data_IF_720997096292
#
_entry.id   IF_720997096292
#
_cell.length_a   1.000
_cell.length_b   1.000
_cell.length_c   1.000
_cell.angle_alpha   90.00
_cell.angle_beta   90.00
_cell.angle_gamma   90.00
#
_symmetry.space_group_name_H-M   'P 1'
#
loop_
_entity.id
_entity.type
_entity.pdbx_description
1 polymer ?
#
# COMPACT_ATOMS: atom_id res chain seq x y z
N UNK A 1 -29.41 5.92 -75.00
CA UNK A 1 -28.77 7.38 -74.68
C UNK A 1 -28.34 7.51 -73.08
N UNK A 2 -27.78 8.31 -72.83
CA UNK A 2 -26.63 8.53 -71.39
C UNK A 2 -25.83 7.05 -71.13
N UNK A 3 -24.53 7.37 -70.92
CA UNK A 3 -23.40 7.88 -70.19
C UNK A 3 -22.90 7.02 -69.15
N UNK A 4 -22.13 6.88 -68.54
CA UNK A 4 -20.75 7.39 -68.21
C UNK A 4 -19.65 6.01 -67.59
N UNK A 5 -18.38 6.02 -67.96
CA UNK A 5 -17.20 6.85 -67.18
C UNK A 5 -17.20 6.28 -65.56
N UNK A 6 -15.65 5.81 -65.38
CA UNK A 6 -14.80 5.85 -64.64
C UNK A 6 -15.22 5.02 -62.92
N UNK A 7 -14.54 4.32 -62.20
CA UNK A 7 -13.08 4.66 -62.15
C UNK A 7 -12.68 3.24 -61.77
N UNK A 8 -11.36 2.84 -61.94
CA UNK A 8 -10.66 1.58 -61.06
C UNK A 8 -10.03 2.68 -59.73
N UNK A 9 -9.97 2.52 -58.27
CA UNK A 9 -9.73 2.84 -57.38
C UNK A 9 -9.43 2.05 -56.46
N UNK A 10 -7.30 1.72 -56.24
CA UNK A 10 -7.18 1.28 -54.77
C UNK A 10 -7.62 0.25 -53.97
N UNK A 11 -7.18 -1.25 -53.68
CA UNK A 11 -6.49 -1.75 -52.63
C UNK A 11 -6.02 -0.88 -51.41
N UNK A 12 -6.37 -0.74 -50.26
CA UNK A 12 -5.47 -0.22 -49.20
C UNK A 12 -6.37 0.66 -48.31
N UNK A 13 -6.75 -0.24 -47.30
CA UNK A 13 -6.86 0.49 -45.72
C UNK A 13 -7.22 -0.19 -44.81
N UNK A 14 -6.62 -1.34 -44.15
CA UNK A 14 -6.86 -1.77 -42.89
C UNK A 14 -5.74 -2.64 -42.21
N UNK A 15 -5.04 -1.79 -41.91
CA UNK A 15 -4.00 -1.83 -40.47
C UNK A 15 -4.11 -0.56 -39.87
N UNK A 16 -5.01 -0.08 -39.29
CA UNK A 16 -4.65 0.65 -38.01
C UNK A 16 -5.91 0.85 -37.17
N UNK A 17 -6.02 0.02 -36.32
CA UNK A 17 -7.01 0.16 -34.79
C UNK A 17 -5.94 -1.08 -33.43
N UNK A 18 -5.25 -0.35 -32.90
CA UNK A 18 -4.20 -1.15 -32.31
C UNK A 18 -4.09 0.29 -31.34
N UNK A 19 -4.19 1.41 -32.05
CA UNK A 19 -4.03 2.65 -30.81
C UNK A 19 -5.28 3.35 -30.30
N UNK A 20 -6.12 3.38 -30.66
CA UNK A 20 -7.35 3.64 -29.64
C UNK A 20 -7.72 3.26 -28.48
N UNK A 21 -7.25 2.36 -28.03
CA UNK A 21 -7.72 1.76 -26.18
C UNK A 21 -6.90 2.20 -25.13
N UNK A 22 -5.27 2.08 -25.87
CA UNK A 22 -4.30 2.82 -24.57
C UNK A 22 -4.24 3.87 -24.05
N UNK A 23 -4.62 4.87 -25.05
CA UNK A 23 -4.86 6.17 -24.78
C UNK A 23 -5.68 6.90 -24.20
N UNK A 24 -6.95 5.95 -24.05
CA UNK A 24 -8.18 6.10 -23.41
C UNK A 24 -7.98 5.79 -21.58
N UNK A 25 -7.06 4.41 -21.68
CA UNK A 25 -6.75 4.21 -19.97
C UNK A 25 -5.45 5.42 -19.42
N UNK A 26 -4.37 5.44 -20.32
CA UNK A 26 -3.50 6.78 -19.51
C UNK A 26 -4.24 8.14 -18.72
N UNK A 27 -5.51 8.24 -19.99
CA UNK A 27 -6.12 10.20 -19.30
C UNK A 27 -7.13 9.29 -18.22
N UNK A 28 -7.80 8.49 -18.20
CA UNK A 28 -8.42 8.13 -17.21
C UNK A 28 -7.57 8.21 -16.02
N UNK A 29 -6.69 7.12 -15.83
CA UNK A 29 -5.77 7.08 -14.65
C UNK A 29 -5.10 8.82 -14.30
N UNK A 30 -4.91 9.17 -15.57
CA UNK A 30 -4.26 10.86 -14.78
C UNK A 30 -5.71 11.91 -14.45
N UNK A 31 -6.70 11.68 -14.66
CA UNK A 31 -8.31 11.95 -14.85
C UNK A 31 -8.37 11.52 -13.03
N UNK A 32 -8.45 10.60 -12.48
CA UNK A 32 -7.97 9.41 -11.32
C UNK A 32 -7.11 10.19 -10.44
N UNK A 33 -5.81 9.91 -10.58
CA UNK A 33 -4.56 10.80 -10.15
C UNK A 33 -5.17 12.24 -9.64
N UNK A 34 -5.31 13.12 -10.42
CA UNK A 34 -5.86 14.82 -10.28
C UNK A 34 -6.93 14.68 -9.27
N UNK A 35 -7.85 14.08 -9.38
CA UNK A 35 -8.82 14.20 -8.29
C UNK A 35 -8.33 13.76 -7.26
N UNK A 36 -7.25 12.88 -6.82
CA UNK A 36 -7.20 12.49 -5.43
C UNK A 36 -5.90 13.59 -5.15
N UNK A 37 -5.40 13.89 -6.02
CA UNK A 37 -4.92 15.20 -5.80
C UNK A 37 -5.28 16.46 -5.11
N UNK A 38 -6.53 16.76 -5.82
CA UNK A 38 -7.57 17.84 -5.69
C UNK A 38 -7.76 17.76 -3.97
N UNK A 39 -7.93 16.75 -3.85
CA UNK A 39 -8.90 16.62 -2.42
C UNK A 39 -7.49 16.09 -0.95
N UNK A 40 -6.39 16.40 -1.29
CA UNK A 40 -5.28 16.12 -0.60
C UNK A 40 -4.84 14.61 -0.30
N UNK A 41 -5.39 14.04 -1.00
CA UNK A 41 -5.73 12.55 -0.67
C UNK A 41 -4.65 11.73 -1.49
N UNK A 42 -4.09 12.32 -2.30
CA UNK A 42 -2.73 11.89 -2.93
C UNK A 42 -1.47 12.97 -3.27
N UNK A 43 -0.39 12.81 -2.65
CA UNK A 43 1.22 13.59 -3.08
C UNK A 43 2.22 13.05 -3.07
N UNK A 44 2.62 12.73 -4.79
CA UNK A 44 3.65 11.41 -4.55
C UNK A 44 3.61 11.01 -6.26
N UNK A 45 4.15 10.30 -6.94
CA UNK A 45 4.24 9.56 -8.08
C UNK A 45 3.80 8.33 -8.29
N UNK A 46 2.99 7.95 -9.47
CA UNK A 46 2.29 6.89 -10.07
C UNK A 46 2.87 6.60 -11.00
N UNK A 47 3.19 5.30 -11.00
CA UNK A 47 3.57 4.12 -12.21
C UNK A 47 2.31 3.07 -12.73
N UNK A 48 1.65 3.20 -13.83
CA UNK A 48 0.78 2.10 -14.21
C UNK A 48 1.70 1.31 -15.64
N UNK A 49 1.76 -0.16 -15.19
CA UNK A 49 2.59 -1.01 -16.87
C UNK A 49 0.93 -1.89 -16.69
N UNK A 50 1.09 -2.37 -18.13
CA UNK A 50 0.34 -3.35 -18.65
C UNK A 50 0.53 -4.36 -19.85
N UNK A 51 0.81 -5.40 -19.88
CA UNK A 51 1.62 -5.98 -21.23
C UNK A 51 2.78 -5.59 -21.46
N UNK A 52 3.64 -5.16 -20.68
CA UNK A 52 4.90 -4.33 -21.29
C UNK A 52 5.18 -2.74 -21.36
N UNK A 53 3.63 -2.45 -21.31
CA UNK A 53 3.85 -0.72 -21.87
C UNK A 53 3.53 -0.42 -20.19
N UNK A 54 4.31 1.00 -20.18
CA UNK A 54 3.80 2.32 -19.40
C UNK A 54 2.87 2.67 -19.71
N UNK A 55 1.60 2.75 -19.08
CA UNK A 55 0.68 3.16 -19.46
C UNK A 55 0.50 4.72 -18.53
N UNK A 56 1.14 5.11 -17.92
CA UNK A 56 1.55 5.85 -17.06
C UNK A 56 2.86 5.83 -15.80
N UNK A 57 3.61 7.52 -16.09
CA UNK A 57 4.24 7.21 -14.99
C UNK A 57 4.88 8.91 -14.91
N UNK A 58 3.97 9.53 -13.65
CA UNK A 58 3.87 10.64 -13.43
C UNK A 58 3.88 11.41 -11.92
N UNK A 59 4.46 12.35 -11.64
CA UNK A 59 4.09 13.18 -10.52
C UNK A 59 2.93 13.94 -10.37
N UNK A 60 2.83 14.14 -8.90
CA UNK A 60 1.43 14.81 -8.54
C UNK A 60 1.75 15.65 -7.25
N UNK A 61 1.01 16.54 -6.81
CA UNK A 61 1.88 17.48 -5.69
C UNK A 61 3.25 17.97 -5.81
N UNK A 62 3.64 17.95 -4.63
CA UNK A 62 4.79 18.66 -4.32
C UNK A 62 5.73 17.72 -3.61
N UNK A 63 6.88 17.26 -4.54
CA UNK A 63 8.31 16.50 -3.58
C UNK A 63 8.35 17.91 -2.61
N UNK A 64 8.43 18.80 -2.63
CA UNK A 64 9.28 19.70 -2.04
C UNK A 64 8.14 20.98 -1.33
N UNK A 65 7.34 20.64 -0.65
CA UNK A 65 6.10 21.85 -0.56
C UNK A 65 6.67 23.50 -0.33
N UNK A 66 7.63 23.07 0.57
CA UNK A 66 8.08 24.62 1.35
C UNK A 66 8.60 25.45 0.18
N UNK A 67 9.47 24.93 -0.94
CA UNK A 67 10.38 25.06 -1.68
C UNK A 67 9.24 25.45 -3.33
N UNK A 68 7.43 24.67 -2.75
CA UNK A 68 7.08 24.43 -3.98
C UNK A 68 7.57 23.95 -5.34
N UNK A 69 8.44 22.65 -5.11
CA UNK A 69 8.77 21.67 -5.96
C UNK A 69 7.95 20.58 -6.52
N UNK A 70 7.75 20.86 -7.62
CA UNK A 70 6.76 19.63 -8.15
C UNK A 70 7.35 17.80 -7.83
N UNK A 71 6.46 17.39 -7.69
CA UNK A 71 6.83 15.67 -8.10
C UNK A 71 6.92 15.32 -9.29
N UNK A 72 7.87 14.75 -9.81
CA UNK A 72 8.29 14.24 -11.38
C UNK A 72 8.41 12.81 -10.95
N UNK A 73 8.63 12.00 -12.56
CA UNK A 73 8.68 10.56 -12.34
C UNK A 73 9.84 10.22 -11.92
N UNK A 74 11.31 10.91 -11.36
CA UNK A 74 12.61 10.65 -10.56
C UNK A 74 12.39 11.09 -9.02
N UNK A 75 11.07 11.37 -8.72
CA UNK A 75 11.43 11.77 -7.46
C UNK A 75 11.79 9.93 -6.53
N UNK A 76 12.94 10.60 -5.54
CA UNK A 76 12.97 9.38 -4.90
C UNK A 76 12.00 9.66 -3.39
N UNK A 77 11.35 8.37 -2.73
CA UNK A 77 10.55 8.09 -2.05
C UNK A 77 11.39 6.98 -1.04
N UNK A 78 11.40 7.06 0.33
CA UNK A 78 11.40 6.29 1.65
C UNK A 78 10.28 4.88 1.36
N UNK A 79 10.68 3.29 0.81
CA UNK A 79 9.24 2.77 0.43
C UNK A 79 8.79 1.64 1.43
N UNK A 80 9.57 2.08 2.88
CA UNK A 80 9.10 1.93 3.66
C UNK A 80 8.95 0.18 3.95
N UNK A 81 8.07 -0.74 4.39
CA UNK A 81 7.92 -2.08 4.34
C UNK A 81 8.20 -3.27 3.18
N UNK A 82 7.74 -2.21 1.84
CA UNK A 82 8.07 -2.71 0.47
C UNK A 82 9.56 -3.54 0.32
N UNK A 83 10.41 -2.89 1.33
CA UNK A 83 11.86 -3.53 1.45
C UNK A 83 11.90 -4.97 1.94
N UNK A 84 11.00 -5.60 2.88
CA UNK A 84 10.55 -7.02 2.75
C UNK A 84 10.87 -7.59 1.48
N UNK A 85 10.33 -7.34 0.71
CA UNK A 85 10.58 -8.38 -0.46
C UNK A 85 11.87 -8.71 -1.02
N UNK A 86 12.86 -7.74 -0.76
CA UNK A 86 13.87 -7.78 -1.03
C UNK A 86 15.02 -8.35 0.11
N UNK A 87 14.47 -8.63 0.92
CA UNK A 87 14.74 -9.05 2.18
C UNK A 87 14.88 -10.66 1.83
N UNK A 88 13.53 -11.08 1.76
CA UNK A 88 13.06 -12.53 1.76
C UNK A 88 14.00 -13.35 0.42
N UNK A 89 13.55 -12.04 -0.83
CA UNK A 89 13.98 -12.76 -1.80
C UNK A 89 15.91 -12.60 -1.48
N UNK A 90 16.61 -12.61 -0.80
CA UNK A 90 18.26 -12.61 -0.39
C UNK A 90 17.86 -13.73 -0.19
N UNK A 91 17.08 -14.28 1.30
CA UNK A 91 16.89 -15.02 2.17
C UNK A 91 17.09 -16.41 0.95
N UNK A 92 16.07 -16.22 0.19
CA UNK A 92 15.74 -17.81 -0.85
C UNK A 92 16.70 -17.78 -2.03
N UNK A 93 17.73 -16.54 -1.84
CA UNK A 93 19.08 -16.85 -3.12
C UNK A 93 20.04 -17.36 -2.04
N UNK A 94 20.36 -17.19 -1.19
CA UNK A 94 21.06 -17.97 -0.10
C UNK A 94 20.56 -19.18 0.29
N UNK A 95 19.67 -19.86 0.55
CA UNK A 95 19.10 -20.99 0.51
C UNK A 95 19.16 -21.74 -0.85
N UNK A 96 19.02 -21.33 -2.13
CA UNK A 96 19.65 -21.77 -3.44
C UNK A 96 20.91 -21.87 -3.49
N UNK A 97 21.96 -20.99 -2.67
CA UNK A 97 22.88 -21.15 -2.39
C UNK A 97 23.45 -22.31 -1.35
N UNK A 98 22.66 -22.90 -1.01
CA UNK A 98 22.56 -23.80 -0.12
C UNK A 98 23.29 -23.37 1.33
N UNK A 99 23.13 -21.87 1.45
CA UNK A 99 24.42 -21.32 2.44
C UNK A 99 23.96 -21.16 3.77
N UNK A 100 21.75 -21.28 3.83
CA UNK A 100 21.43 -21.66 4.78
C UNK A 100 19.87 -22.64 4.24
N UNK A 101 18.81 -22.93 5.33
CA UNK A 101 17.78 -23.18 5.03
C UNK A 101 16.38 -22.84 5.75
N UNK A 102 15.51 -22.36 4.82
CA UNK A 102 14.72 -21.26 5.78
C UNK A 102 13.95 -22.48 6.82
N UNK A 103 14.63 -23.93 7.02
CA UNK A 103 13.75 -24.07 8.47
C UNK A 103 15.02 -23.93 9.67
N UNK A 104 15.98 -23.47 9.08
CA UNK A 104 17.33 -23.74 10.21
C UNK A 104 16.74 -22.49 11.18
N UNK A 105 16.54 -23.20 12.72
CA UNK A 105 16.74 -22.34 13.64
C UNK A 105 17.57 -20.77 13.92
N UNK A 106 16.64 -19.83 14.35
CA UNK A 106 17.42 -18.67 14.48
C UNK A 106 18.31 -18.77 15.35
N UNK A 107 18.79 -20.55 16.53
CA UNK A 107 19.56 -20.22 17.70
C UNK A 107 20.70 -20.88 16.84
N UNK A 108 20.93 -21.15 15.74
CA UNK A 108 21.98 -21.25 14.62
C UNK A 108 22.87 -20.11 14.55
N UNK A 109 22.07 -19.18 14.04
CA UNK A 109 23.42 -17.68 13.60
C UNK A 109 22.70 -16.79 15.35
N UNK A 110 21.70 -17.43 15.97
CA UNK A 110 22.05 -16.25 17.25
C UNK A 110 22.03 -17.16 18.86
N UNK A 111 23.09 -17.76 19.14
CA UNK A 111 22.70 -19.26 20.39
C UNK A 111 22.02 -18.81 21.35
N UNK A 112 22.47 -17.54 21.88
CA UNK A 112 21.93 -16.73 23.29
C UNK A 112 20.28 -15.82 22.71
N UNK A 113 19.83 -16.21 21.41
CA UNK A 113 18.14 -15.80 21.64
C UNK A 113 17.43 -16.52 22.34
N UNK A 114 16.68 -16.31 23.27
CA UNK A 114 15.66 -17.24 23.70
C UNK A 114 14.62 -17.53 23.03
N UNK A 115 14.57 -18.81 23.47
CA UNK A 115 13.67 -19.67 22.60
C UNK A 115 14.23 -19.57 21.08
N UNK A 116 15.25 -19.66 20.96
CA UNK A 116 15.85 -19.48 19.57
C UNK A 116 15.76 -20.56 18.54
N UNK A 117 15.97 -21.71 19.43
CA UNK A 117 15.51 -23.06 18.80
C UNK A 117 13.90 -23.49 18.41
N UNK A 118 13.13 -22.62 18.65
CA UNK A 118 11.83 -23.20 18.37
C UNK A 118 11.60 -22.24 17.35
N UNK A 119 11.89 -21.10 17.28
CA UNK A 119 11.60 -20.32 15.41
C UNK A 119 12.34 -20.43 15.21
N UNK A 120 12.22 -20.52 13.14
CA UNK A 120 12.58 -21.42 12.17
C UNK A 120 12.86 -19.37 11.50
N UNK A 121 13.61 -19.62 10.34
CA UNK A 121 13.62 -18.75 9.39
C UNK A 121 12.57 -18.45 8.77
N UNK A 122 11.76 -19.08 8.56
CA UNK A 122 10.65 -19.33 7.23
C UNK A 122 9.25 -18.88 8.54
N UNK A 123 9.88 -18.65 9.94
CA UNK A 123 8.26 -18.19 10.68
C UNK A 123 8.53 -16.89 10.85
N UNK A 124 9.96 -16.00 11.01
CA UNK A 124 10.10 -14.93 10.44
C UNK A 124 9.90 -14.22 9.52
N UNK A 125 9.57 -14.85 7.98
CA UNK A 125 9.38 -14.49 6.58
C UNK A 125 7.59 -14.26 6.37
N UNK A 126 7.22 -15.27 7.75
CA UNK A 126 5.54 -15.29 7.14
C UNK A 126 4.86 -14.46 8.09
N UNK A 127 5.62 -13.47 9.52
CA UNK A 127 4.97 -12.88 10.36
C UNK A 127 4.35 -14.14 11.45
N UNK A 128 5.17 -15.34 11.76
CA UNK A 128 4.50 -16.51 12.53
C UNK A 128 5.39 -17.04 13.85
N UNK A 129 6.38 -15.79 13.89
CA UNK A 129 7.16 -16.18 15.35
C UNK A 129 6.91 -16.02 16.50
N UNK A 130 6.14 -14.83 16.64
CA UNK A 130 5.37 -14.47 18.04
C UNK A 130 6.39 -13.11 18.23
N UNK A 131 7.40 -12.98 17.52
CA UNK A 131 8.22 -11.98 17.85
C UNK A 131 7.57 -10.58 18.60
N UNK A 132 8.20 -9.99 19.74
CA UNK A 132 7.48 -8.55 20.21
C UNK A 132 7.82 -7.71 18.98
N UNK A 133 7.13 -7.14 18.42
CA UNK A 133 7.21 -5.89 17.24
C UNK A 133 7.94 -4.40 17.80
N UNK A 134 9.09 -4.36 17.81
CA UNK A 134 10.08 -2.84 18.51
C UNK A 134 9.27 -1.90 17.72
N UNK A 135 8.16 -1.56 16.91
CA UNK A 135 7.81 -0.30 16.44
C UNK A 135 6.34 -0.36 17.44
N UNK A 136 6.27 -1.29 18.36
CA UNK A 136 5.11 -1.04 19.49
C UNK A 136 5.34 -0.34 20.32
N UNK A 137 6.89 -0.20 20.75
CA UNK A 137 7.53 0.88 21.80
C UNK A 137 7.06 2.36 21.63
N UNK A 138 6.06 2.73 22.34
CA UNK A 138 5.49 4.56 21.43
C UNK A 138 6.72 5.36 21.80
N UNK A 139 7.62 5.40 23.05
CA UNK A 139 8.71 5.90 23.72
C UNK A 139 9.76 6.06 22.13
N UNK A 140 10.31 4.71 22.26
CA UNK A 140 11.34 4.68 21.11
C UNK A 140 10.71 5.14 19.40
N UNK A 141 9.65 4.54 19.38
CA UNK A 141 9.11 5.44 17.75
C UNK A 141 9.08 6.78 17.88
N UNK A 142 8.98 7.65 19.42
CA UNK A 142 8.82 9.24 19.12
C UNK A 142 10.11 9.76 19.49
N UNK A 143 11.15 9.00 20.20
CA UNK A 143 12.10 10.05 20.63
C UNK A 143 13.49 9.74 19.95
N UNK A 144 13.65 7.96 19.80
CA UNK A 144 15.10 7.53 19.32
C UNK A 144 14.96 7.10 17.91
N UNK A 145 14.13 6.80 16.97
CA UNK A 145 14.18 6.82 15.43
C UNK A 145 14.75 7.47 14.77
N UNK A 146 15.14 8.21 14.73
CA UNK A 146 16.27 9.71 14.11
C UNK A 146 17.82 9.60 14.40
N UNK A 147 18.09 8.50 15.33
CA UNK A 147 19.78 8.37 15.50
C UNK A 147 19.86 6.95 15.38
N UNK A 148 20.77 6.59 14.95
CA UNK A 148 21.39 5.30 14.52
C UNK A 148 21.55 4.46 15.53
N UNK A 149 21.16 3.58 15.08
CA UNK A 149 21.30 2.39 15.98
C UNK A 149 22.08 1.05 15.41
N UNK A 150 23.00 0.48 16.47
CA UNK A 150 23.44 -0.64 16.34
C UNK A 150 22.43 -2.25 15.90
N UNK A 151 23.22 -3.12 15.56
CA UNK A 151 22.38 -4.91 16.37
C UNK A 151 22.02 -4.76 17.41
N UNK A 152 22.90 -4.85 18.13
CA UNK A 152 22.42 -5.06 19.73
C UNK A 152 21.55 -3.82 20.29
N UNK A 153 21.86 -3.01 20.03
CA UNK A 153 20.29 -1.74 20.56
C UNK A 153 19.53 -2.36 20.22
N UNK A 154 18.96 -2.07 18.89
CA UNK A 154 17.67 -2.62 18.19
C UNK A 154 17.23 -4.34 18.87
N UNK A 155 18.26 -4.98 19.20
CA UNK A 155 18.06 -6.72 19.52
C UNK A 155 17.83 -6.80 20.48
N UNK A 156 17.53 -5.70 21.77
CA UNK A 156 17.69 -5.35 22.92
C UNK A 156 16.14 -4.84 23.40
N UNK A 157 15.41 -4.50 22.00
CA UNK A 157 14.24 -4.44 22.19
C UNK A 157 13.02 -5.13 22.39
N UNK A 158 13.81 -6.11 21.72
CA UNK A 158 12.50 -7.27 21.29
C UNK A 158 12.80 -9.21 22.27
N UNK A 159 14.59 -8.60 21.94
CA UNK A 159 15.31 -10.24 22.39
C UNK A 159 14.50 -10.79 23.48
N UNK A 160 14.23 -10.48 24.56
CA UNK A 160 14.02 -10.59 25.69
C UNK A 160 12.52 -10.56 26.09
N UNK A 161 11.51 -9.96 25.36
CA UNK A 161 10.17 -10.07 25.34
C UNK A 161 9.77 -11.79 25.26
N UNK A 162 8.88 -11.55 25.88
CA UNK A 162 7.85 -12.62 25.76
C UNK A 162 7.38 -13.12 24.43
N UNK A 163 7.10 -14.37 23.89
CA UNK A 163 6.38 -14.45 22.56
C UNK A 163 4.86 -14.20 22.80
N UNK A 164 4.50 -13.83 21.72
CA UNK A 164 2.87 -13.19 21.78
C UNK A 164 2.49 -14.57 21.60
N UNK A 165 3.04 -15.21 21.28
CA UNK A 165 1.95 -17.09 20.82
C UNK A 165 3.66 -17.87 20.37
N UNK A 166 3.14 -19.35 20.19
CA UNK A 166 4.15 -20.39 19.72
C UNK A 166 4.48 -20.43 18.14
N UNK A 167 5.54 -20.48 18.10
CA UNK A 167 6.14 -19.67 16.58
C UNK A 167 5.14 -20.95 15.63
N UNK A 168 4.48 -20.72 14.78
CA UNK A 168 3.81 -20.88 13.52
C UNK A 168 2.16 -21.09 14.25
N UNK A 169 2.07 -20.70 15.58
CA UNK A 169 0.66 -21.36 15.69
C UNK A 169 -0.50 -19.93 15.42
N UNK A 170 0.29 -18.57 15.79
CA UNK A 170 -0.38 -17.30 15.46
C UNK A 170 -0.02 -16.24 13.86
N UNK A 171 -0.38 -15.50 13.97
CA UNK A 171 0.19 -14.48 12.93
C UNK A 171 0.38 -13.34 13.64
N UNK A 172 1.14 -12.14 13.47
CA UNK A 172 1.60 -10.81 14.11
C UNK A 172 2.78 -9.97 13.16
N UNK A 173 2.11 -9.27 12.53
CA UNK A 173 3.11 -8.51 11.66
C UNK A 173 4.37 -7.63 12.82
N UNK A 174 5.35 -8.45 12.17
CA UNK A 174 6.50 -7.89 13.04
C UNK A 174 7.82 -7.27 12.47
N UNK A 175 8.28 -6.09 12.46
CA UNK A 175 9.18 -5.69 12.14
C UNK A 175 10.82 -6.23 12.50
N UNK A 176 10.56 -6.46 13.69
CA UNK A 176 11.78 -7.05 14.50
C UNK A 176 11.75 -8.36 13.94
N UNK A 177 11.35 -8.77 13.44
CA UNK A 177 11.50 -10.81 12.59
C UNK A 177 12.39 -10.60 11.51
N UNK A 178 11.92 -9.23 10.77
CA UNK A 178 12.67 -8.61 9.56
C UNK A 178 13.91 -7.99 9.87
N UNK A 179 14.33 -7.17 10.77
CA UNK A 179 15.59 -6.85 11.37
C UNK A 179 16.63 -8.44 11.74
N UNK A 180 15.97 -9.48 12.34
CA UNK A 180 16.36 -10.76 12.58
C UNK A 180 16.86 -11.06 11.22
N UNK A 181 15.92 -11.23 10.26
CA UNK A 181 16.69 -11.70 8.80
C UNK A 181 17.50 -10.68 7.92
N UNK A 182 17.99 -9.56 8.21
CA UNK A 182 19.13 -8.78 8.07
C UNK A 182 20.40 -9.41 8.24
N UNK A 183 19.93 -9.54 9.64
CA UNK A 183 21.20 -9.99 10.69
C UNK A 183 21.92 -11.80 10.45
N UNK A 184 20.99 -11.96 9.95
CA UNK A 184 21.11 -14.03 9.78
C UNK A 184 21.98 -13.41 8.25
N UNK A 185 21.72 -12.31 7.27
CA UNK A 185 21.80 -12.35 5.95
C UNK A 185 23.53 -11.82 5.82
N UNK A 186 23.50 -10.70 7.01
CA UNK A 186 25.24 -10.80 7.31
C UNK A 186 25.53 -11.59 7.88
N UNK A 187 25.59 -12.51 9.28
CA UNK A 187 26.08 -13.79 9.79
C UNK A 187 26.25 -14.64 8.44
N UNK A 188 25.23 -14.73 7.55
CA UNK A 188 25.71 -15.87 6.61
C UNK A 188 26.91 -15.17 5.63
N UNK A 189 27.19 -14.15 5.40
CA UNK A 189 28.15 -14.02 4.39
C UNK A 189 29.04 -12.99 4.75
N UNK A 190 29.18 -12.30 5.97
CA UNK A 190 29.89 -11.71 6.36
C UNK A 190 29.97 -10.50 5.95
N UNK A 191 28.98 -10.37 4.59
CA UNK A 191 29.01 -8.45 4.71
C UNK A 191 27.80 -7.89 4.90
N UNK A 192 28.21 -6.55 4.70
CA UNK A 192 26.57 -5.41 5.36
C UNK A 192 25.44 -5.78 4.15
N UNK A 193 24.11 -5.61 5.03
CA UNK A 193 23.01 -6.10 4.72
C UNK A 193 23.09 -5.46 3.08
N UNK A 194 23.36 -3.61 3.48
CA UNK A 194 22.76 -3.11 2.14
C UNK A 194 24.20 -3.51 0.84
N UNK A 195 24.81 -3.93 1.09
CA UNK A 195 25.66 -4.48 0.06
C UNK A 195 25.05 -5.94 -0.78
N UNK A 196 24.97 -6.55 0.00
CA UNK A 196 24.25 -7.92 -0.56
C UNK A 196 23.14 -7.13 -1.38
N UNK A 197 22.20 -6.29 -1.20
CA UNK A 197 20.87 -6.25 -1.54
C UNK A 197 21.34 -5.49 -2.78
N UNK A 198 22.33 -4.75 -2.78
CA UNK A 198 23.27 -3.84 -3.84
C UNK A 198 24.00 -5.13 -4.95
N UNK A 199 24.35 -5.69 -4.63
CA UNK A 199 25.13 -6.86 -5.53
C UNK A 199 23.93 -7.63 -6.09
N UNK A 200 23.08 -8.33 -4.86
CA UNK A 200 22.03 -9.53 -5.43
C UNK A 200 21.28 -8.70 -6.14
N UNK A 201 20.47 -7.65 -6.14
CA UNK A 201 19.12 -7.20 -6.59
C UNK A 201 19.69 -5.95 -7.43
N UNK A 202 20.09 -4.94 -6.48
CA UNK A 202 19.69 -3.15 -7.51
C UNK A 202 21.03 -3.60 -8.53
N UNK A 203 22.19 -3.90 -8.46
CA UNK A 203 22.90 -4.11 -9.61
C UNK A 203 22.99 -5.25 -10.71
N UNK A 204 22.11 -6.25 -10.68
CA UNK A 204 21.53 -7.02 -11.55
C UNK A 204 20.21 -6.32 -12.34
N UNK A 205 20.02 -6.16 -11.70
CA UNK A 205 18.53 -5.21 -11.82
C UNK A 205 18.78 -4.17 -12.51
N UNK A 206 19.78 -3.48 -12.39
CA UNK A 206 20.21 -1.82 -12.91
C UNK A 206 18.79 -1.05 -11.96
N UNK A 207 18.62 -1.21 -11.03
CA UNK A 207 18.26 -0.13 -9.84
C UNK A 207 19.06 0.93 -9.23
N UNK A 208 19.11 2.03 -10.31
CA UNK A 208 20.70 2.79 -9.89
C UNK A 208 20.28 3.97 -9.08
N UNK A 209 18.86 4.22 -8.11
CA UNK A 209 18.21 5.18 -7.60
C UNK A 209 17.55 4.54 -6.58
N UNK A 210 17.95 3.82 -6.13
CA UNK A 210 17.64 2.52 -4.97
C UNK A 210 18.97 2.29 -4.11
N UNK A 211 18.69 2.75 -2.36
CA UNK A 211 19.58 2.31 -1.57
C UNK A 211 19.18 2.60 0.00
N UNK A 212 19.91 2.95 0.49
CA UNK A 212 19.47 2.85 2.15
C UNK A 212 19.43 4.31 3.23
N UNK A 213 20.60 4.76 3.02
CA UNK A 213 21.21 6.32 3.71
C UNK A 213 20.38 7.20 3.19
N UNK A 214 18.64 6.77 3.44
CA UNK A 214 18.19 8.20 2.95
C UNK A 214 18.24 9.63 3.50
N UNK A 215 18.67 9.58 4.60
CA UNK A 215 19.14 10.74 5.67
C UNK A 215 20.41 11.78 5.23
N UNK A 216 21.36 10.86 4.57
CA UNK A 216 22.52 11.77 3.64
C UNK A 216 22.03 11.58 2.11
N UNK A 217 21.57 11.02 1.73
CA UNK A 217 21.32 10.90 0.20
C UNK A 217 20.85 12.50 -0.46
N UNK A 218 22.20 12.71 -1.44
CA UNK A 218 22.17 14.09 -1.83
C UNK A 218 21.90 13.92 -3.92
N UNK A 219 20.53 13.71 -3.71
CA UNK A 219 19.82 14.10 -4.79
C UNK A 219 18.80 15.29 -5.02
N UNK A 220 18.98 15.41 -5.91
CA UNK A 220 17.95 17.12 -6.31
C UNK A 220 16.44 16.45 -6.50
N UNK A 221 16.04 15.06 -6.75
CA UNK A 221 14.95 14.38 -6.77
C UNK A 221 14.63 13.83 -5.13
N UNK A 222 15.27 14.34 -4.33
CA UNK A 222 14.91 13.65 -2.74
C UNK A 222 13.54 14.34 -2.22
N UNK A 223 12.73 13.69 -2.40
CA UNK A 223 11.40 13.71 -1.39
C UNK A 223 11.21 14.38 -0.15
N UNK A 224 10.64 15.45 0.82
CA UNK A 224 10.83 16.03 1.83
C UNK A 224 9.22 14.74 2.42
N UNK A 225 9.42 14.49 3.18
CA UNK A 225 8.37 13.59 4.08
C UNK A 225 7.47 14.64 5.04
N UNK A 226 6.36 14.16 4.67
CA UNK A 226 4.81 14.73 6.14
C UNK A 226 4.28 13.81 6.61
N UNK A 227 3.76 14.01 7.65
CA UNK A 227 2.81 13.62 8.16
C UNK A 227 1.40 14.41 7.90
N UNK A 228 1.60 15.51 7.77
CA UNK A 228 0.49 16.01 6.80
C UNK A 228 1.10 17.01 5.93
N UNK A 229 0.14 17.01 4.68
CA UNK A 229 0.55 18.26 3.41
C UNK A 229 -0.29 18.40 2.30
N UNK A 230 -1.42 19.78 3.30
CA UNK A 230 -2.02 20.26 2.37
C UNK A 230 -1.55 21.59 2.46
N UNK A 231 -1.96 22.47 1.13
CA UNK A 231 -1.74 23.89 1.52
C UNK A 231 -2.35 24.96 2.77
N UNK A 232 -2.79 24.38 3.44
CA UNK A 232 -3.53 25.00 4.86
C UNK A 232 -2.46 24.66 6.02
N UNK A 233 -2.21 23.09 5.91
CA UNK A 233 -1.79 22.30 7.04
C UNK A 233 -0.58 21.72 6.62
N UNK A 234 1.00 22.05 7.16
CA UNK A 234 1.33 21.01 6.43
C UNK A 234 2.83 20.64 8.06
N UNK A 235 2.78 19.45 7.80
CA UNK A 235 3.82 18.97 9.13
C UNK A 235 5.13 18.18 8.73
N UNK A 236 6.15 18.78 8.48
CA UNK A 236 7.42 18.14 7.76
C UNK A 236 7.49 16.71 8.93
N UNK A 237 7.72 15.43 8.23
CA UNK A 237 7.99 14.38 9.09
C UNK A 237 9.91 14.12 9.62
N UNK A 238 10.09 14.02 10.67
CA UNK A 238 11.47 13.35 10.77
C UNK A 238 11.97 12.04 9.78
N UNK A 239 12.88 11.84 9.29
CA UNK A 239 14.05 10.63 8.51
C UNK A 239 13.91 9.71 10.17
N UNK A 240 13.64 8.58 9.48
CA UNK A 240 13.89 7.40 10.32
C UNK A 240 15.17 7.01 9.73
N UNK A 241 15.98 6.73 10.83
CA UNK A 241 17.05 6.40 10.50
C UNK A 241 17.35 4.90 9.74
N UNK A 242 18.38 5.07 8.50
CA UNK A 242 18.53 3.40 7.58
C UNK A 242 18.76 2.43 8.83
N UNK A 243 19.43 2.55 10.16
CA UNK A 243 20.11 1.73 10.70
C UNK A 243 19.00 1.04 11.56
N UNK A 244 17.74 1.92 11.69
CA UNK A 244 16.53 1.72 12.90
C UNK A 244 15.50 0.86 11.59
N UNK A 245 15.68 1.12 10.94
CA UNK A 245 14.33 0.35 9.88
C UNK A 245 14.95 -0.74 9.06
N UNK A 246 16.16 -0.48 8.98
CA UNK A 246 17.33 -1.67 8.28
C UNK A 246 16.32 -2.60 7.09
N UNK A 247 16.12 -3.79 7.32
CA UNK A 247 15.74 -4.78 6.23
C UNK A 247 14.54 -5.07 6.57
N UNK A 248 13.60 -4.29 7.35
CA UNK A 248 12.47 -4.18 7.83
C UNK A 248 11.63 -3.18 6.70
N UNK A 249 12.77 -2.27 6.08
CA UNK A 249 11.86 -0.95 6.00
C UNK A 249 13.16 -0.09 5.34
N UNK A 250 14.21 0.30 5.23
CA UNK A 250 14.75 1.11 5.22
C UNK A 250 15.22 2.04 2.86
N UNK A 251 15.02 0.73 2.99
CA UNK A 251 14.89 1.28 1.05
C UNK A 251 14.45 2.40 0.75
N UNK A 252 15.04 3.53 0.53
CA UNK A 252 14.80 4.50 -0.40
C UNK A 252 14.76 3.70 -2.35
N UNK A 253 14.11 4.36 -2.91
CA UNK A 253 13.73 4.06 -4.74
C UNK A 253 12.64 4.74 -5.41
N UNK A 254 12.45 4.86 -6.46
CA UNK A 254 11.74 5.55 -7.63
C UNK A 254 10.93 4.68 -7.95
N UNK A 255 9.60 4.93 -9.01
CA UNK A 255 8.94 4.22 -9.39
C UNK A 255 9.81 3.56 -10.61
N UNK A 256 10.17 4.01 -10.92
CA UNK A 256 11.05 3.14 -12.41
C UNK A 256 11.88 1.93 -11.75
N UNK A 257 12.70 2.39 -10.73
CA UNK A 257 13.35 1.03 -10.33
C UNK A 257 12.40 0.22 -9.49
N UNK A 258 11.24 0.43 -9.02
CA UNK A 258 10.30 -0.59 -8.77
C UNK A 258 9.82 -1.25 -10.09
N UNK A 259 9.65 -0.63 -11.22
CA UNK A 259 9.34 -1.53 -12.48
C UNK A 259 10.39 -2.59 -12.61
N UNK A 260 12.06 -2.11 -12.46
CA UNK A 260 12.52 -2.86 -12.83
C UNK A 260 13.13 -3.98 -11.99
N UNK A 261 12.79 -4.18 -10.43
CA UNK A 261 12.08 -4.74 -9.61
C UNK A 261 10.97 -5.92 -10.35
N UNK A 262 10.17 -5.41 -10.97
CA UNK A 262 8.51 -6.14 -11.48
C UNK A 262 9.16 -7.05 -12.73
N UNK A 263 9.77 -6.69 -13.55
CA UNK A 263 10.50 -6.89 -15.07
C UNK A 263 11.40 -8.17 -13.96
N UNK A 264 12.39 -7.92 -13.49
CA UNK A 264 13.31 -8.80 -12.86
C UNK A 264 12.52 -10.49 -12.46
N UNK A 265 11.62 -9.94 -11.34
CA UNK A 265 10.73 -10.76 -11.19
C UNK A 265 10.40 -11.94 -12.01
N UNK A 266 9.46 -10.88 -13.46
CA UNK A 266 8.73 -11.82 -14.22
C UNK A 266 9.66 -12.46 -15.18
N UNK A 267 10.97 -11.82 -15.56
CA UNK A 267 12.30 -12.59 -16.51
C UNK A 267 12.95 -13.77 -14.90
N UNK A 268 12.74 -14.12 -13.94
CA UNK A 268 12.94 -14.57 -13.18
C UNK A 268 14.63 -14.68 -13.05
N UNK A 269 15.42 -13.15 -12.92
CA UNK A 269 16.96 -12.67 -12.78
C UNK A 269 17.56 -13.35 -11.73
N UNK A 270 17.04 -13.02 -10.45
CA UNK A 270 17.33 -12.98 -9.04
C UNK A 270 16.90 -14.67 -8.08
N UNK A 271 15.57 -14.99 -8.90
CA UNK A 271 15.16 -16.20 -8.21
C UNK A 271 14.28 -17.30 -9.43
N UNK A 272 14.45 -18.60 -9.32
CA UNK A 272 13.62 -19.11 -10.60
C UNK A 272 12.35 -19.38 -9.97
N UNK A 273 11.18 -19.26 -11.05
CA UNK A 273 10.02 -19.22 -10.62
C UNK A 273 9.57 -20.23 -9.59
N UNK A 274 9.97 -21.44 -9.34
CA UNK A 274 9.78 -22.66 -8.55
C UNK A 274 10.00 -21.65 -6.80
N UNK A 275 11.05 -20.95 -6.85
CA UNK A 275 11.27 -20.01 -6.04
C UNK A 275 10.51 -18.77 -5.48
N UNK A 276 10.22 -18.65 -6.99
CA UNK A 276 9.14 -17.38 -6.71
C UNK A 276 7.95 -17.87 -6.06
N UNK A 277 6.90 -18.51 -6.73
CA UNK A 277 5.69 -19.66 -6.11
C UNK A 277 5.86 -20.17 -4.77
N UNK A 278 7.14 -20.03 -4.44
CA UNK A 278 7.01 -20.78 -3.00
C UNK A 278 7.22 -19.29 -2.34
N UNK A 279 7.31 -18.21 -2.52
CA UNK A 279 7.21 -16.94 -2.21
C UNK A 279 5.92 -16.14 -2.13
N UNK A 280 5.08 -16.67 -2.97
CA UNK A 280 3.24 -16.59 -3.16
C UNK A 280 2.39 -17.26 -2.54
N UNK A 281 2.84 -18.32 -2.06
CA UNK A 281 2.07 -19.35 -1.70
C UNK A 281 1.45 -18.57 -0.21
N UNK A 282 0.25 -18.37 0.31
CA UNK A 282 -0.61 -17.97 1.37
C UNK A 282 -0.01 -18.77 2.73
N UNK A 283 0.25 -18.18 3.50
CA UNK A 283 0.02 -19.28 4.49
C UNK A 283 -0.93 -18.56 5.90
N UNK A 284 -0.92 -17.70 5.97
CA UNK A 284 -1.78 -17.09 7.54
C UNK A 284 -2.00 -15.48 7.21
N UNK A 285 -3.34 -15.30 7.39
CA UNK A 285 -3.41 -13.93 6.88
C UNK A 285 -3.31 -13.34 5.38
N UNK A 286 -3.67 -14.36 4.42
CA UNK A 286 -3.28 -13.91 3.26
C UNK A 286 -1.28 -13.79 2.93
N UNK A 287 -0.81 -13.98 3.78
CA UNK A 287 0.50 -13.46 3.28
C UNK A 287 1.45 -14.85 3.34
N UNK A 288 2.57 -14.25 2.60
CA UNK A 288 3.81 -15.52 1.46
C UNK A 288 4.99 -14.92 2.59
N UNK A 289 6.15 -15.26 1.49
CA UNK A 289 7.36 -14.15 2.04
C UNK A 289 7.73 -12.77 1.45
N UNK A 290 7.21 -12.19 2.24
CA UNK A 290 7.25 -10.64 2.04
C UNK A 290 6.36 -10.07 1.10
N UNK A 291 5.02 -10.86 0.58
CA UNK A 291 4.28 -10.63 0.01
C UNK A 291 2.72 -10.81 0.60
N UNK A 292 2.00 -9.88 0.41
CA UNK A 292 0.36 -9.75 0.59
C UNK A 292 -0.07 -10.48 -0.69
N UNK A 293 -1.35 -11.47 -0.38
CA UNK A 293 -0.90 -12.44 -1.79
C UNK A 293 -3.05 -12.34 -1.53
N UNK A 294 -3.62 -11.77 -2.67
CA UNK A 294 -4.68 -11.30 -2.46
C UNK A 294 -5.21 -11.46 -4.35
N UNK A 295 -6.63 -11.46 -4.35
CA UNK A 295 -7.30 -11.56 -6.03
C UNK A 295 -7.69 -10.28 -6.04
N UNK A 296 -8.04 -9.75 -7.13
CA UNK A 296 -8.89 -9.10 -8.06
C UNK A 296 -9.21 -9.51 -9.29
N UNK A 297 -10.60 -9.08 -9.52
CA UNK A 297 -11.53 -10.13 -10.49
C UNK A 297 -11.38 -11.08 -11.23
N UNK A 298 -10.96 -12.22 -9.89
CA UNK A 298 -10.26 -13.41 -10.42
C UNK A 298 -9.16 -13.81 -11.07
N UNK A 299 -7.99 -12.51 -10.46
CA UNK A 299 -6.57 -12.50 -10.68
C UNK A 299 -5.81 -12.71 -9.52
N UNK A 300 -4.75 -13.40 -9.00
CA UNK A 300 -3.92 -13.11 -8.29
C UNK A 300 -3.08 -11.88 -7.89
N UNK A 301 -2.99 -11.52 -7.37
CA UNK A 301 -2.45 -9.88 -6.79
C UNK A 301 -1.51 -10.54 -6.08
N UNK A 302 0.09 -9.73 -6.24
CA UNK A 302 0.32 -9.81 -4.98
C UNK A 302 1.37 -8.41 -5.24
N UNK A 303 1.38 -8.26 -3.65
CA UNK A 303 2.11 -6.73 -3.39
C UNK A 303 2.47 -6.91 -1.80
N UNK A 304 2.68 -5.30 -1.34
CA UNK A 304 2.93 -5.11 -0.43
C UNK A 304 3.01 -3.37 -0.13
N UNK A 305 2.35 -3.75 0.95
CA UNK A 305 2.53 -1.76 1.38
C UNK A 305 3.48 -1.52 2.16
N UNK A 306 4.12 -0.21 1.96
CA UNK A 306 4.94 0.63 3.18
C UNK A 306 4.35 1.73 3.66
N UNK A 307 5.41 1.93 4.88
CA UNK A 307 4.73 3.69 5.63
C UNK A 307 6.00 3.21 6.61
N UNK A 308 6.30 4.19 6.68
CA UNK A 308 7.77 5.03 7.45
C UNK A 308 7.49 6.90 7.31
N UNK A 309 7.93 7.17 8.76
CA UNK A 309 7.69 8.63 8.58
C UNK A 309 7.41 9.41 6.89
N UNK A 310 6.26 9.75 7.50
CA UNK A 310 5.68 11.02 6.20
C UNK A 310 6.28 9.97 4.93
N UNK A 311 6.07 9.04 4.72
CA UNK A 311 6.33 8.33 3.72
C UNK A 311 4.96 7.18 3.35
N UNK A 312 4.62 6.75 2.20
CA UNK A 312 3.69 5.62 2.42
C UNK A 312 3.97 4.97 0.82
N UNK A 313 3.72 3.69 0.32
CA UNK A 313 4.03 3.47 -0.59
C UNK A 313 3.06 2.25 -0.83
N UNK A 314 2.69 1.64 -1.89
CA UNK A 314 2.22 0.49 -2.94
C UNK A 314 2.87 -0.38 -3.72
N UNK A 315 3.63 -1.30 -3.70
CA UNK A 315 3.84 -2.24 -4.84
C UNK A 315 2.74 -3.39 -4.93
N UNK A 316 2.40 -3.27 -6.40
CA UNK A 316 1.09 -4.60 -6.56
C UNK A 316 1.47 -4.91 -8.05
N UNK A 317 1.39 -5.99 -8.00
CA UNK A 317 1.59 -7.07 -9.47
C UNK A 317 0.41 -7.69 -9.44
N UNK A 318 -0.05 -7.87 -10.84
CA UNK A 318 -0.74 -9.19 -11.49
C UNK A 318 -0.13 -9.74 -12.46
N UNK A 319 0.99 -11.48 -12.51
CA UNK A 319 2.09 -11.69 -12.67
C UNK A 319 1.37 -12.08 -14.26
N UNK A 320 -0.05 -12.68 -14.22
CA UNK A 320 -0.45 -13.67 -15.47
C UNK A 320 -1.34 -12.61 -16.75
N UNK A 321 -0.90 -11.32 -16.60
CA UNK A 321 -1.40 -10.33 -17.20
C UNK A 321 -0.41 -9.35 -17.46
N UNK A 322 1.17 -9.18 -16.49
CA UNK A 322 2.01 -8.06 -16.87
C UNK A 322 1.96 -7.39 -16.38
N UNK A 323 0.99 -6.83 -14.86
CA UNK A 323 0.49 -5.59 -14.77
C UNK A 323 1.20 -5.24 -13.22
N UNK A 324 2.00 -4.17 -13.40
CA UNK A 324 2.39 -3.59 -12.18
C UNK A 324 2.04 -2.08 -12.20
N UNK A 325 1.61 -2.09 -11.02
CA UNK A 325 1.42 -0.60 -10.27
C UNK A 325 2.30 -0.21 -9.38
N UNK A 326 2.52 1.18 -9.15
CA UNK A 326 3.58 1.61 -8.07
C UNK A 326 3.08 3.08 -7.32
N UNK A 327 2.72 3.12 -6.65
CA UNK A 327 2.32 4.10 -5.78
C UNK A 327 3.27 4.68 -4.87
N UNK A 328 4.13 5.80 -5.31
CA UNK A 328 5.18 6.43 -3.85
C UNK A 328 4.46 7.65 -3.73
N UNK A 329 4.29 7.85 -2.28
CA UNK A 329 3.57 9.15 -1.59
C UNK A 329 4.73 9.67 -0.12
N UNK A 330 4.74 10.74 -0.64
CA UNK A 330 5.50 11.88 0.88
C UNK A 330 4.56 12.00 2.06
N UNK A 331 3.41 11.34 1.95
CA UNK A 331 2.45 11.91 3.25
C UNK A 331 1.89 10.48 3.46
N UNK A 332 2.02 10.33 5.00
CA UNK A 332 1.22 9.69 5.93
C UNK A 332 -0.15 9.51 5.49
N UNK A 333 -1.03 8.93 4.53
CA UNK A 333 -2.23 9.35 4.23
C UNK A 333 -2.60 7.84 3.79
N UNK A 334 -3.38 7.09 4.40
CA UNK A 334 -4.09 6.11 4.50
C UNK A 334 -4.74 5.39 2.89
N UNK A 335 -5.07 6.38 2.10
CA UNK A 335 -5.25 5.96 0.45
C UNK A 335 -5.05 4.75 -0.44
N UNK A 336 -3.60 4.39 -0.59
CA UNK A 336 -3.16 3.96 -1.58
C UNK A 336 -4.06 3.06 -1.74
N UNK A 337 -4.70 1.64 -0.88
CA UNK A 337 -4.77 0.81 -1.13
C UNK A 337 -6.46 1.00 -2.07
N UNK A 338 -7.38 2.00 -1.60
CA UNK A 338 -8.25 2.76 -2.67
C UNK A 338 -8.01 2.70 -4.38
N UNK A 339 -6.84 3.70 -4.45
CA UNK A 339 -6.63 4.15 -5.31
C UNK A 339 -6.12 2.94 -6.39
N UNK A 340 -5.40 2.14 -5.55
CA UNK A 340 -4.82 0.96 -6.23
C UNK A 340 -6.25 -0.24 -7.15
N UNK A 341 -7.21 -0.44 -5.94
CA UNK A 341 -8.37 -0.52 -6.68
C UNK A 341 -9.50 -0.04 -7.67
N UNK A 342 -9.36 1.54 -7.76
CA UNK A 342 -9.77 2.24 -8.93
C UNK A 342 -8.91 2.02 -10.09
N UNK A 343 -7.37 2.11 -9.92
CA UNK A 343 -6.41 1.42 -10.96
C UNK A 343 -7.21 0.57 -11.29
N UNK A 344 -7.43 -0.56 -10.75
CA UNK A 344 -7.44 -1.80 -11.36
C UNK A 344 -9.14 -1.83 -12.03
N UNK A 345 -9.76 -1.35 -11.64
CA UNK A 345 -10.99 -1.11 -12.18
C UNK A 345 -11.10 -0.11 -13.44
N UNK A 346 -10.25 0.69 -13.72
CA UNK A 346 -9.73 1.36 -15.28
C UNK A 346 -9.21 0.29 -16.05
N UNK A 347 -8.06 -0.78 -15.35
CA UNK A 347 -7.11 -1.71 -16.17
C UNK A 347 -7.98 -2.76 -16.68
N UNK A 348 -9.42 -2.99 -16.15
CA UNK A 348 -9.79 -4.19 -16.59
C UNK A 348 -11.59 -3.65 -16.87
N UNK A 349 -11.55 -2.51 -17.22
CA UNK A 349 -12.98 -1.64 -17.48
C UNK A 349 -14.10 -2.30 -16.66
N UNK A 350 -13.73 -1.76 -15.33
CA UNK A 350 -14.89 -2.06 -14.47
C UNK A 350 -15.25 -0.81 -13.85
N UNK A 351 -16.40 -0.54 -13.31
CA UNK A 351 -17.38 0.37 -12.83
C UNK A 351 -15.84 0.87 -11.55
N UNK A 352 -16.01 2.13 -11.83
CA UNK A 352 -14.96 3.25 -10.19
C UNK A 352 -15.84 4.69 -10.45
N UNK A 353 -15.38 5.06 -9.15
CA UNK A 353 -15.83 6.49 -8.64
C UNK A 353 -14.64 7.67 -9.08
N UNK A 354 -14.30 8.43 -10.02
CA UNK A 354 -13.73 9.40 -9.50
C UNK A 354 -13.85 9.86 -8.34
N UNK A 355 -12.87 10.54 -7.16
CA UNK A 355 -13.36 10.83 -6.24
C UNK A 355 -13.55 12.46 -6.22
N UNK A 356 -14.34 12.97 -5.98
CA UNK A 356 -15.27 14.75 -5.64
C UNK A 356 -15.28 15.37 -4.24
N UNK A 357 -14.78 16.44 -4.28
CA UNK A 357 -15.86 16.90 -2.89
C UNK A 357 -17.01 16.80 -3.12
N UNK A 358 -17.63 15.87 -1.51
CA UNK A 358 -18.57 16.18 -1.54
C UNK A 358 -19.28 17.34 -1.14
N UNK A 359 -20.19 17.84 -1.15
CA UNK A 359 -20.98 19.21 -1.09
C UNK A 359 -22.14 18.80 0.35
N UNK A 360 -21.94 19.45 1.60
CA UNK A 360 -23.39 19.10 2.08
C UNK A 360 -24.66 19.84 1.74
N UNK A 361 -25.84 19.80 1.70
CA UNK A 361 -26.97 20.15 1.30
C UNK A 361 -27.58 20.64 2.56
N UNK A 362 -28.48 21.00 3.22
CA UNK A 362 -29.31 21.57 4.03
C UNK A 362 -30.35 21.07 3.71
N UNK A 363 -31.13 19.81 4.70
CA UNK A 363 -32.42 19.44 4.79
C UNK A 363 -32.96 19.60 5.93
N UNK A 364 -34.49 20.02 5.59
CA UNK A 364 -35.25 20.05 6.63
C UNK A 364 -35.32 19.66 7.58
N UNK A 365 -35.58 19.80 9.00
CA UNK A 365 -35.78 19.24 9.95
C UNK A 365 -36.29 17.65 10.11
N UNK A 366 -37.64 18.13 9.87
CA UNK A 366 -38.67 17.03 9.46
C UNK A 366 -38.25 15.65 8.88
N UNK A 367 -37.38 16.13 7.71
CA UNK A 367 -36.93 15.25 6.53
C UNK A 367 -35.48 14.80 7.47
N UNK A 368 -35.19 15.39 8.31
CA UNK A 368 -33.46 14.79 9.46
C UNK A 368 -34.14 13.81 9.86
N UNK A 369 -35.64 13.85 10.83
CA UNK A 369 -35.79 13.06 11.86
C UNK A 369 -36.17 11.69 11.45
N UNK A 370 -36.18 11.24 10.27
CA UNK A 370 -36.89 10.47 9.71
C UNK A 370 -35.63 9.38 10.18
N UNK A 371 -34.31 9.35 9.79
CA UNK A 371 -33.01 8.69 9.84
C UNK A 371 -32.77 8.50 11.00
N UNK A 372 -33.19 9.11 12.32
CA UNK A 372 -32.69 9.17 13.69
C UNK A 372 -33.50 7.20 14.18
N UNK A 373 -32.44 6.90 14.39
CA UNK A 373 -32.35 5.48 15.06
C UNK A 373 -31.54 4.60 15.36
N UNK A 374 -31.62 3.22 15.88
CA UNK A 374 -30.52 2.42 15.74
C UNK A 374 -30.37 1.52 14.60
N UNK A 375 -29.02 0.99 14.42
CA UNK A 375 -28.69 0.77 13.01
C UNK A 375 -27.78 -0.85 13.39
N UNK A 376 -28.06 -1.65 12.86
CA UNK A 376 -26.55 -2.90 12.85
C UNK A 376 -25.88 -2.92 12.00
N UNK A 377 -24.36 -2.91 12.09
CA UNK A 377 -23.26 -2.94 10.75
C UNK A 377 -22.99 -4.52 10.90
N UNK A 378 -22.34 -4.87 11.99
CA UNK A 378 -22.63 -6.24 12.00
C UNK A 378 -22.42 -6.17 13.91
N UNK A 379 -22.51 -8.49 13.81
CA UNK A 379 -22.72 -8.81 15.57
C UNK A 379 -22.00 -7.91 17.05
N UNK A 380 -21.36 -7.12 16.19
CA UNK A 380 -20.54 -6.48 17.84
C UNK A 380 -20.74 -4.80 17.12
N UNK A 381 -21.19 -4.66 16.28
CA UNK A 381 -21.01 -2.83 16.19
C UNK A 381 -22.74 -2.35 15.75
N UNK A 382 -22.90 -1.62 16.31
CA UNK A 382 -24.27 -0.93 16.08
C UNK A 382 -23.96 0.49 16.09
N UNK A 383 -24.53 1.56 15.17
CA UNK A 383 -24.61 3.21 15.12
C UNK A 383 -25.81 3.62 15.43
N UNK A 384 -25.71 4.39 16.53
CA UNK A 384 -27.08 5.01 16.64
C UNK A 384 -26.92 6.68 16.22
N UNK A 385 -27.88 7.23 15.34
CA UNK A 385 -27.88 8.36 14.60
C UNK A 385 -28.89 9.27 15.72
N UNK A 386 -28.47 10.35 15.99
CA UNK A 386 -29.40 11.06 17.05
C UNK A 386 -29.45 12.64 15.87
N UNK A 387 -30.27 13.11 16.55
CA UNK A 387 -30.40 14.89 15.69
C UNK A 387 -29.63 15.47 16.83
N UNK A 388 -29.15 16.36 16.94
CA UNK A 388 -28.43 17.24 17.53
C UNK A 388 -28.74 18.59 17.15
N UNK A 389 -29.56 19.93 17.71
CA UNK A 389 -29.49 20.87 16.55
C UNK A 389 -29.87 20.55 15.47
N UNK A 390 -29.37 20.88 14.56
CA UNK A 390 -29.65 21.01 13.39
C UNK A 390 -28.44 19.64 12.18
N UNK A 391 -28.29 18.52 12.86
CA UNK A 391 -27.05 17.63 12.35
C UNK A 391 -27.70 16.86 13.00
N UNK A 392 -27.05 15.86 11.83
CA UNK A 392 -27.17 14.49 12.55
C UNK A 392 -26.05 14.01 13.19
N UNK A 393 -26.14 13.07 14.37
CA UNK A 393 -24.66 12.28 14.74
C UNK A 393 -24.73 10.89 14.68
N UNK A 394 -23.96 10.64 14.06
CA UNK A 394 -23.81 9.05 13.84
C UNK A 394 -22.74 8.63 15.03
N UNK A 395 -22.63 8.06 15.83
CA UNK A 395 -22.08 7.67 16.77
C UNK A 395 -22.14 5.49 16.99
N UNK A 396 -21.18 5.35 16.65
CA UNK A 396 -20.72 3.68 16.16
C UNK A 396 -20.38 2.92 17.56
N UNK A 397 -20.27 1.82 18.10
CA UNK A 397 -20.44 1.06 19.65
C UNK A 397 -19.20 1.83 19.99
N UNK A 398 -18.51 1.87 20.93
CA UNK A 398 -16.99 2.40 21.12
C UNK A 398 -15.71 3.34 20.56
N UNK A 399 -17.17 3.52 19.68
CA UNK A 399 -16.28 4.65 18.28
C UNK A 399 -16.80 6.27 19.07
N UNK A 400 -15.74 7.07 18.61
CA UNK A 400 -16.15 8.57 18.11
C UNK A 400 -17.82 9.08 17.55
N UNK A 401 -18.19 10.02 17.96
CA UNK A 401 -19.20 10.45 17.14
C UNK A 401 -19.07 11.01 16.15
N UNK A 402 -19.53 11.52 14.96
CA UNK A 402 -19.46 11.89 13.59
C UNK A 402 -20.61 12.66 13.21
N UNK A 403 -20.50 13.66 12.70
CA UNK A 403 -21.23 14.19 11.53
C UNK A 403 -21.74 13.99 10.19
N UNK A 404 -23.09 13.33 10.23
CA UNK A 404 -23.69 12.93 9.18
C UNK A 404 -24.10 14.37 8.33
N UNK A 405 -23.28 14.41 7.05
CA UNK A 405 -23.61 15.44 5.81
C UNK A 405 -24.82 14.96 5.35
N UNK A 406 -25.75 15.70 4.98
CA UNK A 406 -26.59 15.15 3.12
C UNK A 406 -26.09 15.67 2.10
N UNK A 407 -25.73 14.97 1.38
CA UNK A 407 -25.38 15.33 0.31
C UNK A 407 -26.12 15.67 -0.80
N UNK A 408 -27.24 15.01 -0.41
CA UNK A 408 -28.62 14.47 -1.09
C UNK A 408 -29.65 14.12 -0.10
N UNK A 409 -31.10 13.95 -0.73
CA UNK A 409 -32.03 12.73 0.34
C UNK A 409 -31.63 11.35 0.31
N UNK A 410 -31.89 10.53 1.57
CA UNK A 410 -31.49 9.35 1.37
C UNK A 410 -29.87 9.10 1.65
N UNK A 411 -28.78 10.72 1.18
CA UNK A 411 -27.65 10.21 0.72
C UNK A 411 -26.33 11.14 1.75
N UNK A 412 -25.81 10.46 2.66
CA UNK A 412 -25.48 11.15 3.82
C UNK A 412 -23.46 11.12 3.15
N UNK A 413 -22.87 11.62 3.78
CA UNK A 413 -21.40 11.31 4.23
C UNK A 413 -20.86 11.64 5.29
N UNK A 414 -19.86 11.34 5.82
CA UNK A 414 -18.70 11.42 6.49
C UNK A 414 -17.66 12.35 6.40
N UNK A 415 -17.33 13.61 6.72
CA UNK A 415 -15.88 14.39 5.84
C UNK A 415 -14.78 13.31 6.19
N UNK A 416 -14.59 13.19 7.29
CA UNK A 416 -12.58 12.19 7.90
C UNK A 416 -13.31 11.21 8.91
N UNK A 417 -13.47 9.99 8.71
CA UNK A 417 -12.97 9.32 7.54
C UNK A 417 -14.02 9.56 6.24
N UNK A 418 -13.73 9.34 5.12
CA UNK A 418 -14.32 9.01 3.96
C UNK A 418 -15.12 7.87 3.72
N UNK A 419 -16.57 8.23 4.19
CA UNK A 419 -17.53 6.94 4.67
C UNK A 419 -19.19 7.90 3.69
N UNK A 420 -19.58 6.63 3.32
CA UNK A 420 -20.64 7.10 2.80
C UNK A 420 -22.10 6.53 3.45
N UNK A 421 -23.29 6.56 3.53
CA UNK A 421 -24.60 6.00 4.08
C UNK A 421 -25.28 6.32 2.78
N UNK A 422 -25.64 5.51 2.10
CA UNK A 422 -27.28 5.63 1.75
C UNK A 422 -28.34 4.94 2.12
N UNK A 423 -29.67 5.50 2.71
CA UNK A 423 -30.60 5.28 3.45
C UNK A 423 -31.41 4.27 2.52
N UNK A 424 -32.21 3.32 2.96
CA UNK A 424 -33.10 2.40 2.32
C UNK A 424 -34.28 3.20 3.05
N UNK A 425 -35.26 2.62 2.31
CA UNK A 425 -37.01 2.51 2.72
C UNK A 425 -37.69 1.56 2.14
N UNK A 426 -38.74 0.99 2.73
CA UNK A 426 -39.81 0.07 2.96
C UNK A 426 -40.60 0.40 1.78
N UNK A 427 -41.70 -0.71 1.47
CA UNK A 427 -42.72 0.14 0.96
C UNK A 427 -43.84 0.76 0.95
N UNK A 428 -43.50 1.64 2.94
CA UNK A 428 -44.49 2.50 3.34
C UNK A 428 -43.55 3.88 3.30
N UNK A 429 -42.57 4.04 2.42
CA UNK A 429 -41.31 5.17 2.74
C UNK A 429 -40.56 5.20 3.78
N UNK A 430 -40.84 4.20 4.82
CA UNK A 430 -39.95 4.45 5.79
C UNK A 430 -38.83 4.09 5.79
N UNK A 431 -37.62 4.67 6.52
CA UNK A 431 -36.61 4.74 6.66
C UNK A 431 -36.19 2.91 7.39
N UNK A 432 -35.53 1.78 6.69
CA UNK A 432 -35.67 0.77 6.98
C UNK A 432 -34.21 -0.04 7.22
N UNK A 433 -33.20 1.03 6.74
CA UNK A 433 -31.75 0.78 6.98
C UNK A 433 -30.64 1.56 6.09
N UNK A 434 -29.95 1.03 5.88
CA UNK A 434 -28.74 1.77 5.49
C UNK A 434 -27.54 1.29 4.34
N UNK A 435 -26.85 1.29 3.33
CA UNK A 435 -26.03 1.15 2.73
C UNK A 435 -24.66 1.48 3.08
N UNK A 436 -23.59 1.24 4.24
CA UNK A 436 -22.39 1.73 4.29
C UNK A 436 -21.35 1.24 3.15
N UNK A 437 -20.66 2.52 2.42
CA UNK A 437 -19.57 2.25 1.95
C UNK A 437 -18.35 3.09 2.67
N UNK A 438 -17.65 2.19 3.03
CA UNK A 438 -16.43 2.38 3.71
C UNK A 438 -15.22 1.64 2.88
N UNK A 439 -13.91 2.31 2.31
CA UNK A 439 -12.96 0.95 2.05
C UNK A 439 -13.10 0.08 0.54
N UNK A 440 -14.04 0.80 0.05
CA UNK A 440 -14.46 -0.04 -1.06
C UNK A 440 -15.41 -1.26 -0.53
N UNK A 441 -15.63 -1.71 0.86
CA UNK A 441 -16.77 -2.45 0.82
C UNK A 441 -18.03 -1.98 0.95
N UNK A 442 -19.20 -2.35 0.60
CA UNK A 442 -20.71 -2.15 1.19
C UNK A 442 -21.38 -2.98 2.00
N UNK A 443 -21.86 -2.77 2.77
CA UNK A 443 -22.51 -3.47 3.85
C UNK A 443 -24.01 -3.10 3.85
N UNK A 444 -24.40 -3.99 4.24
CA UNK A 444 -25.96 -3.62 4.17
C UNK A 444 -26.25 -4.01 5.56
N UNK A 445 -26.76 -2.41 6.75
CA UNK A 445 -27.41 -2.44 7.49
C UNK A 445 -28.51 -1.62 7.88
N UNK A 446 -29.30 -2.78 8.38
CA UNK A 446 -30.83 -3.05 8.93
C UNK A 446 -31.31 -1.87 10.11
N UNK A 447 -31.67 -1.04 10.03
CA UNK A 447 -32.55 -0.65 10.88
C UNK A 447 -33.18 -1.36 12.28
N UNK A 448 -32.74 -0.73 13.71
CA UNK A 448 -33.15 -2.19 14.49
C UNK A 448 -34.17 -1.43 15.15
N UNK A 449 -34.02 -0.13 15.82
CA UNK A 449 -34.59 0.94 16.57
C UNK A 449 -35.22 1.86 15.85
#
# INVERSE_FOLDING_TARGET
>A
MKKIFIAFMSLAFLCVSCAGFGQNQAAQLDTLMQAYTSLNKFNGTLLVTKNGKVLLNKGYGYRNLANRVLHDKNSVFQIGSVTKQFTTTIILKLQAEKKLSVQDPISKYFPQYPKGDSITIENLMLHTSGIYNYTNDRTFMQNEVTKPANMEKMMAMFKDNPLGFTPGKGWSYSNSAYLLLGYIIESVTKKPYEQIVHDYIFKPLKMTHSGFDFTHLQDKYKSTGYFAVTEKDTIPSTIVDSSVSFSAGAIYSTTEDLLRWHQGLLKNIVLTNAQQEKAYTPVKNHYGYGWSIDSVYGKRVLSHGGGIHGFTSNFSRLPADDVCIVLLSNASSGGLSKITNDIYAILYNKPYEVPRARKAIVLAEDKLKQYIGEYTINERLNLVIELKGSELIATPTNQRPAVLHPEKEDNFFVKEPDIQLKFTRNDKQEIDGFILFQNGAEVKCPKIK
#
